data_IF_232709317487
#
_entry.id   IF_232709317487
#
_cell.length_a   1.000
_cell.length_b   1.000
_cell.length_c   1.000
_cell.angle_alpha   90.00
_cell.angle_beta   90.00
_cell.angle_gamma   90.00
#
_symmetry.space_group_name_H-M   'P 1'
#
loop_
_entity.id
_entity.type
_entity.pdbx_description
1 polymer ?
#
# COMPACT_ATOMS: atom_id res chain seq x y z
N UNK A 1 13.28 -30.14 12.49
CA UNK A 1 12.00 -31.10 11.98
C UNK A 1 12.58 -32.49 11.76
N UNK A 2 11.91 -34.05 12.21
CA UNK A 2 12.06 -35.11 11.62
C UNK A 2 11.30 -35.53 10.53
N UNK A 3 10.43 -34.56 9.89
CA UNK A 3 9.64 -34.77 8.96
C UNK A 3 10.15 -33.96 7.89
N UNK A 4 10.33 -34.61 6.71
CA UNK A 4 11.06 -34.85 5.51
C UNK A 4 10.41 -33.31 4.76
N UNK A 5 8.85 -33.22 4.40
CA UNK A 5 8.27 -32.02 3.63
C UNK A 5 9.11 -30.53 4.29
N UNK A 6 9.18 -30.88 6.07
CA UNK A 6 10.28 -29.38 6.50
C UNK A 6 12.20 -29.12 5.51
N UNK A 7 12.12 -29.75 4.61
CA UNK A 7 13.15 -29.44 4.11
C UNK A 7 13.19 -28.76 2.54
N UNK A 8 11.78 -29.07 2.13
CA UNK A 8 11.10 -27.93 0.96
C UNK A 8 10.95 -26.62 1.11
N UNK A 9 10.74 -26.16 2.33
CA UNK A 9 10.56 -24.79 3.17
C UNK A 9 12.34 -23.96 3.21
N UNK A 10 12.48 -23.57 2.01
CA UNK A 10 13.56 -22.70 1.46
C UNK A 10 13.30 -21.68 2.29
N UNK A 11 12.43 -20.71 2.68
CA UNK A 11 12.01 -19.36 3.09
C UNK A 11 11.69 -19.42 4.96
N UNK A 12 12.60 -18.45 5.50
CA UNK A 12 12.36 -18.29 6.95
C UNK A 12 11.48 -17.13 7.29
N UNK A 13 11.02 -16.34 6.26
CA UNK A 13 9.80 -15.48 6.68
C UNK A 13 8.46 -15.73 6.35
N UNK A 14 7.66 -15.57 6.74
CA UNK A 14 5.96 -15.91 7.23
C UNK A 14 5.22 -15.71 5.48
N UNK A 15 6.13 -15.87 4.65
CA UNK A 15 5.92 -15.82 3.13
C UNK A 15 6.80 -14.79 2.18
N UNK A 16 5.92 -14.56 1.06
CA UNK A 16 6.56 -13.71 0.24
C UNK A 16 6.24 -12.17 0.57
N UNK A 17 7.26 -11.46 0.92
CA UNK A 17 6.51 -9.75 1.53
C UNK A 17 6.12 -9.21 -0.55
N UNK A 18 5.48 -9.73 -0.96
CA UNK A 18 5.26 -8.77 -2.38
C UNK A 18 4.37 -7.69 -2.01
N UNK A 19 3.78 -7.20 -0.96
CA UNK A 19 3.00 -6.04 -0.99
C UNK A 19 3.53 -5.10 -0.65
N UNK A 20 4.45 -5.56 0.29
CA UNK A 20 6.19 -4.20 0.59
C UNK A 20 6.96 -3.48 -0.32
N UNK A 21 6.82 -4.49 -1.21
CA UNK A 21 7.81 -3.83 -2.69
C UNK A 21 7.23 -3.10 -3.63
N UNK A 22 5.76 -2.51 -3.61
CA UNK A 22 5.06 -2.08 -4.31
C UNK A 22 4.73 -0.37 -3.63
N UNK A 23 5.03 0.45 -4.04
CA UNK A 23 4.76 1.69 -4.27
C UNK A 23 2.67 2.10 -3.82
N UNK A 24 2.59 2.79 -2.84
CA UNK A 24 0.94 2.49 -2.87
C UNK A 24 0.42 3.84 -3.82
N UNK A 25 -0.28 3.04 -4.76
CA UNK A 25 -0.67 3.88 -6.12
C UNK A 25 -2.47 3.38 -5.75
N UNK A 26 -3.19 4.56 -5.24
CA UNK A 26 -4.41 4.47 -5.35
C UNK A 26 -5.27 5.01 -6.44
N UNK A 27 -5.64 4.27 -7.22
CA UNK A 27 -6.57 4.88 -8.20
C UNK A 27 -7.27 6.27 -8.10
N UNK A 28 -7.37 6.89 -8.72
CA UNK A 28 -7.62 8.60 -8.71
C UNK A 28 -9.17 9.05 -8.38
N UNK A 29 -9.72 7.69 -9.34
CA UNK A 29 -10.92 7.75 -9.47
C UNK A 29 -12.14 6.77 -8.54
N UNK A 30 -11.68 5.72 -8.54
CA UNK A 30 -12.30 4.70 -7.48
C UNK A 30 -11.49 4.78 -5.62
N UNK A 31 -10.14 4.86 -5.56
CA UNK A 31 -9.58 4.57 -4.97
C UNK A 31 -8.68 3.37 -4.14
N UNK A 32 -9.69 2.09 -5.26
CA UNK A 32 -8.46 1.14 -5.34
C UNK A 32 -6.98 0.69 -5.51
N UNK A 33 -6.54 0.04 -4.89
CA UNK A 33 -4.92 0.10 -5.13
C UNK A 33 -4.80 -0.82 -6.69
N UNK A 34 -4.03 -0.04 -7.37
CA UNK A 34 -3.85 -0.53 -8.33
C UNK A 34 -2.57 -1.74 -8.73
N UNK A 35 -2.84 -2.52 -8.49
CA UNK A 35 -2.05 -4.24 -8.33
C UNK A 35 -0.99 -4.19 -9.22
N UNK A 36 -1.29 -3.96 -10.92
CA UNK A 36 -0.65 -4.13 -11.69
C UNK A 36 0.27 -3.65 -11.85
N UNK A 37 1.75 -3.87 -11.67
CA UNK A 37 2.95 -3.39 -11.21
C UNK A 37 3.95 -4.02 -12.63
N UNK A 38 4.83 -2.77 -13.47
CA UNK A 38 6.04 -3.69 -14.47
C UNK A 38 7.10 -3.59 -13.47
N UNK A 39 7.73 -4.71 -13.06
CA UNK A 39 8.73 -4.87 -12.00
C UNK A 39 10.24 -5.59 -13.42
N UNK A 40 11.55 -5.44 -12.71
CA UNK A 40 12.64 -5.63 -13.28
C UNK A 40 12.79 -6.82 -12.51
N UNK A 41 13.22 -8.33 -12.80
CA UNK A 41 13.79 -9.06 -12.62
C UNK A 41 15.11 -9.33 -12.79
N UNK A 42 15.81 -9.70 -11.73
CA UNK A 42 17.58 -10.09 -12.10
C UNK A 42 18.05 -11.17 -11.09
N UNK A 43 18.94 -12.08 -11.04
CA UNK A 43 19.46 -13.06 -10.54
C UNK A 43 20.40 -12.29 -9.14
N UNK A 44 20.35 -12.32 -8.47
CA UNK A 44 21.47 -11.71 -7.34
C UNK A 44 22.78 -11.61 -7.73
N UNK A 45 23.67 -11.11 -7.48
CA UNK A 45 25.11 -11.23 -7.14
C UNK A 45 26.23 -12.33 -6.41
N UNK A 46 26.98 -12.17 -6.54
CA UNK A 46 27.62 -12.98 -5.54
C UNK A 46 27.80 -12.54 -4.30
N UNK A 47 27.81 -11.50 -4.27
CA UNK A 47 28.29 -10.47 -2.86
C UNK A 47 26.57 -10.34 -2.24
N UNK A 48 25.40 -10.79 -2.86
CA UNK A 48 24.14 -10.03 -2.55
C UNK A 48 23.97 -11.34 -1.16
N UNK A 49 23.00 -10.77 -0.07
CA UNK A 49 22.75 -11.41 1.25
C UNK A 49 21.21 -10.98 1.22
N UNK A 50 20.56 -12.00 1.65
CA UNK A 50 19.25 -12.05 2.28
C UNK A 50 19.26 -10.96 3.31
N UNK A 51 17.79 -9.99 3.03
CA UNK A 51 18.21 -8.81 3.75
C UNK A 51 19.24 -7.55 3.24
N UNK A 52 19.96 -7.99 2.57
CA UNK A 52 20.69 -6.41 1.25
C UNK A 52 19.47 -5.21 0.64
N UNK A 53 18.16 -6.14 0.34
CA UNK A 53 17.73 -5.49 -0.42
C UNK A 53 16.41 -4.91 0.70
N UNK A 54 16.15 -3.52 0.44
CA UNK A 54 14.86 -3.09 1.82
C UNK A 54 14.04 -2.35 0.79
N UNK A 55 13.05 -1.81 1.45
CA UNK A 55 12.00 -1.06 1.04
C UNK A 55 11.63 0.62 1.69
N UNK A 56 12.36 1.57 0.66
CA UNK A 56 11.91 2.77 1.13
C UNK A 56 10.70 3.26 1.24
N UNK A 57 9.95 3.44 2.83
CA UNK A 57 8.94 3.78 2.84
C UNK A 57 8.56 5.25 2.26
N UNK A 58 9.74 6.00 2.45
CA UNK A 58 9.41 7.35 2.18
C UNK A 58 8.96 7.34 0.95
N UNK A 59 9.78 6.97 -0.06
CA UNK A 59 9.69 7.00 -1.62
C UNK A 59 8.14 6.49 -2.13
N UNK A 60 8.05 5.28 -1.44
CA UNK A 60 6.37 4.76 -1.49
C UNK A 60 5.25 5.88 -0.76
N UNK A 61 5.82 6.82 0.25
CA UNK A 61 4.77 7.58 0.31
C UNK A 61 4.50 9.09 -0.31
N UNK A 62 6.25 9.27 -1.02
CA UNK A 62 5.78 10.48 -2.03
C UNK A 62 4.86 10.21 -2.74
N UNK A 63 4.88 8.97 -3.94
CA UNK A 63 4.32 8.36 -4.63
C UNK A 63 3.06 8.08 -4.05
N UNK A 64 2.92 7.95 -2.83
CA UNK A 64 1.02 8.08 -2.25
C UNK A 64 0.41 9.45 -2.96
N UNK A 65 1.42 10.15 -2.32
CA UNK A 65 0.95 12.02 -2.43
C UNK A 65 1.01 12.48 -3.88
N UNK A 66 2.11 11.84 -4.74
CA UNK A 66 1.86 12.18 -6.15
C UNK A 66 0.43 11.85 -6.54
N UNK A 67 -0.13 10.56 -6.97
CA UNK A 67 -0.93 9.51 -6.67
C UNK A 67 -2.65 10.49 -6.31
N UNK A 68 -2.42 10.69 -4.94
CA UNK A 68 -3.73 11.60 -4.46
C UNK A 68 -3.92 12.58 -4.54
N UNK A 69 -2.86 13.50 -5.57
CA UNK A 69 -2.89 15.08 -5.91
C UNK A 69 -3.57 14.57 -7.19
N UNK A 70 -3.55 13.63 -8.04
CA UNK A 70 -4.55 13.35 -8.89
C UNK A 70 -5.98 13.02 -8.88
N UNK A 71 -6.50 12.89 -8.00
CA UNK A 71 -7.82 12.58 -7.13
C UNK A 71 -8.70 13.75 -7.41
N UNK A 72 -9.96 13.38 -7.58
CA UNK A 72 -11.07 14.58 -7.86
C UNK A 72 -12.11 14.35 -7.17
N UNK A 73 -12.79 15.02 -6.47
CA UNK A 73 -13.94 15.14 -5.47
C UNK A 73 -15.29 14.04 -5.96
N UNK A 74 -15.35 13.59 -5.19
CA UNK A 74 -17.03 12.28 -5.98
C UNK A 74 -18.24 13.17 -6.00
N UNK A 75 -18.86 12.59 -6.40
CA UNK A 75 -20.35 13.46 -7.00
C UNK A 75 -21.52 13.66 -5.78
N UNK A 76 -20.83 13.42 -4.90
CA UNK A 76 -22.01 13.44 -3.70
C UNK A 76 -21.63 15.09 -3.12
N UNK A 77 -22.99 15.34 -2.08
CA UNK A 77 -22.76 16.64 -2.15
C UNK A 77 -21.88 17.76 -1.04
N UNK A 78 -21.01 16.72 -0.27
CA UNK A 78 -20.06 17.70 -0.11
C UNK A 78 -18.55 16.29 -0.29
N UNK A 79 -18.58 16.15 -1.52
CA UNK A 79 -17.43 15.41 -2.02
C UNK A 79 -17.08 14.10 -1.50
N UNK A 80 -17.86 13.36 -1.21
CA UNK A 80 -17.68 11.76 -0.46
C UNK A 80 -18.22 11.08 -1.01
N UNK A 81 -16.93 9.87 -1.34
CA UNK A 81 -17.26 8.76 -2.32
C UNK A 81 -18.70 7.55 -1.87
N UNK A 82 -18.42 8.02 -0.42
CA UNK A 82 -19.52 7.05 0.41
C UNK A 82 -20.10 7.79 1.67
N UNK A 83 -21.19 8.15 0.94
CA UNK A 83 -22.10 8.27 2.40
C UNK A 83 -21.96 8.02 3.79
N UNK A 84 -21.86 9.15 4.32
CA UNK A 84 -21.59 8.98 6.34
C UNK A 84 -22.42 7.93 7.04
N UNK A 85 -23.64 7.74 6.18
CA UNK A 85 -24.97 6.78 7.24
C UNK A 85 -24.99 5.35 6.89
N UNK A 86 -23.81 4.98 5.94
CA UNK A 86 -23.36 3.57 5.81
C UNK A 86 -22.63 3.18 6.96
N UNK A 87 -23.36 1.97 7.30
CA UNK A 87 -22.32 1.33 8.83
C UNK A 87 -21.17 0.81 8.05
N UNK A 88 -20.26 0.79 8.91
CA UNK A 88 -18.70 0.33 8.91
C UNK A 88 -18.05 0.35 10.56
N UNK A 89 -16.78 -0.62 10.33
CA UNK A 89 -16.23 -1.04 11.33
C UNK A 89 -15.22 -0.20 11.66
N UNK A 90 -15.31 0.77 10.88
CA UNK A 90 -14.46 2.07 10.63
C UNK A 90 -14.82 3.40 10.31
N UNK A 91 -15.55 3.80 11.21
CA UNK A 91 -16.49 4.86 10.69
C UNK A 91 -16.06 6.64 10.52
N UNK A 92 -15.62 7.14 9.04
CA UNK A 92 -15.03 8.06 9.21
C UNK A 92 -14.97 9.04 10.25
N UNK A 93 -14.01 10.06 10.05
CA UNK A 93 -13.96 11.09 11.22
C UNK A 93 -14.91 12.46 10.37
N UNK A 94 -16.07 12.82 11.12
CA UNK A 94 -17.27 13.79 10.88
C UNK A 94 -16.18 15.16 10.58
N UNK A 95 -15.33 15.39 11.67
CA UNK A 95 -14.85 16.64 11.75
C UNK A 95 -14.47 17.18 9.90
N UNK A 96 -14.41 18.44 10.12
CA UNK A 96 -14.14 19.10 8.63
C UNK A 96 -12.70 18.66 8.06
N UNK A 97 -12.65 17.98 7.15
CA UNK A 97 -11.74 17.16 6.14
C UNK A 97 -10.99 16.64 6.98
N UNK A 98 -11.94 15.73 8.25
CA UNK A 98 -10.97 14.59 9.12
C UNK A 98 -10.94 12.79 8.03
N UNK A 99 -11.95 12.69 6.76
CA UNK A 99 -12.42 12.44 5.59
C UNK A 99 -11.22 12.18 4.84
N UNK A 100 -10.54 13.44 4.27
CA UNK A 100 -9.99 13.78 3.12
C UNK A 100 -8.36 14.11 3.36
N UNK A 101 -7.94 14.79 4.51
CA UNK A 101 -6.54 14.84 4.63
C UNK A 101 -6.34 14.40 6.10
N UNK A 102 -4.89 13.43 5.89
CA UNK A 102 -4.03 13.59 7.03
C UNK A 102 -3.98 14.91 7.29
N UNK A 103 -4.24 14.94 8.86
CA UNK A 103 -3.83 16.33 9.44
C UNK A 103 -2.40 16.05 9.65
N UNK A 104 -1.56 17.21 9.08
CA UNK A 104 -0.06 17.52 9.46
C UNK A 104 -0.28 18.18 10.78
N UNK A 105 0.47 16.89 11.88
CA UNK A 105 0.55 17.35 13.21
C UNK A 105 2.06 17.77 13.19
N UNK A 106 2.00 18.53 13.37
CA UNK A 106 3.09 19.81 13.73
C UNK A 106 3.54 18.96 15.24
#
# INVERSE_FOLDING_TARGET
SKDSDSKRIFWKDGGVHQNITHAVHPDPISGMHCWHQRVRIEKPGPNEKYGDIFVDTNKSHEIYKEWLAMTRPAPGPNGERRPLWFKRAFTPDKSKGGCYYVKDTD
#
